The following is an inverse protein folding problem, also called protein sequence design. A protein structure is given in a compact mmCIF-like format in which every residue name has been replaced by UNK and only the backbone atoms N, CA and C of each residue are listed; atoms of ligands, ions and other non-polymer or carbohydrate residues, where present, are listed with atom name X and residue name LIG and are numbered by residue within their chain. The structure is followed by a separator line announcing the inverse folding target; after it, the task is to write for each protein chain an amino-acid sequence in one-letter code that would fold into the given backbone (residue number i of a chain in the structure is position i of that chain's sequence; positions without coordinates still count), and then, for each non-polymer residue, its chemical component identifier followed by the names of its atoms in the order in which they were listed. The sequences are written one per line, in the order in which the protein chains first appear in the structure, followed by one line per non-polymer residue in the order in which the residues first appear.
data_IF_740311130499
#
_entry.id   IF_740311130499
#
_cell.length_a   1.000
_cell.length_b   1.000
_cell.length_c   1.000
_cell.angle_alpha   90.00
_cell.angle_beta   90.00
_cell.angle_gamma   90.00
#
_symmetry.space_group_name_H-M   'P 1'
#
loop_
_entity.id
_entity.type
_entity.pdbx_description
1 polymer ?
#
# COMPACT_ATOMS: atom_id res chain seq x y z
N UNK A 1 11.58 5.26 3.67
CA UNK A 1 10.86 5.50 4.90
C UNK A 1 11.41 6.64 6.04
N UNK A 2 10.62 7.24 6.79
CA UNK A 2 11.17 8.17 7.68
C UNK A 2 10.64 7.46 8.88
N UNK A 3 11.57 7.01 9.52
CA UNK A 3 10.90 7.24 11.25
C UNK A 3 11.16 8.62 11.69
N UNK A 4 10.41 9.23 11.99
CA UNK A 4 9.62 10.15 12.81
C UNK A 4 9.84 9.89 14.54
N UNK A 5 11.00 9.57 14.46
CA UNK A 5 10.54 9.17 16.68
C UNK A 5 10.36 10.88 16.91
N UNK A 6 9.49 10.87 17.73
CA UNK A 6 8.89 12.36 17.93
C UNK A 6 8.05 11.85 19.17
N UNK A 7 8.97 13.12 20.08
CA UNK A 7 8.33 13.82 21.17
C UNK A 7 7.44 15.00 20.71
N UNK A 8 6.33 14.75 19.88
CA UNK A 8 6.11 15.97 19.07
C UNK A 8 4.83 16.12 19.17
N UNK A 9 4.05 14.59 18.84
CA UNK A 9 3.04 14.25 18.94
C UNK A 9 2.40 13.89 20.35
N UNK A 10 1.50 15.01 21.01
CA UNK A 10 1.08 14.42 22.19
C UNK A 10 0.55 13.30 22.50
N UNK A 11 0.78 12.39 21.88
CA UNK A 11 0.32 10.73 22.00
C UNK A 11 1.87 10.08 22.42
N UNK A 12 2.54 10.42 21.82
CA UNK A 12 3.85 9.80 22.08
C UNK A 12 3.98 8.87 20.78
N UNK A 13 3.48 8.81 20.05
CA UNK A 13 3.41 7.92 18.86
C UNK A 13 4.77 7.94 18.25
N UNK A 14 5.47 6.90 17.62
CA UNK A 14 5.51 6.84 16.46
C UNK A 14 5.14 7.20 15.42
N UNK A 15 5.20 8.51 14.26
CA UNK A 15 4.54 7.94 12.91
C UNK A 15 5.88 7.36 11.55
N UNK A 16 5.44 6.81 10.63
CA UNK A 16 6.19 6.89 9.32
C UNK A 16 5.30 7.88 8.57
N UNK A 17 6.52 8.54 7.43
CA UNK A 17 6.18 8.82 6.63
C UNK A 17 6.36 8.14 5.34
N UNK A 18 5.29 7.92 4.73
CA UNK A 18 5.13 7.05 3.14
C UNK A 18 5.46 8.23 2.00
N UNK A 19 6.25 8.57 1.19
CA UNK A 19 6.59 9.25 0.35
C UNK A 19 6.34 8.93 -1.14
N UNK A 20 5.52 9.42 -2.64
CA UNK A 20 6.26 9.31 -3.58
C UNK A 20 6.81 10.65 -4.42
N UNK A 21 7.60 10.09 -4.92
CA UNK A 21 8.75 11.16 -5.82
C UNK A 21 8.62 10.79 -7.08
N UNK A 22 8.07 11.61 -8.15
CA UNK A 22 8.53 11.76 -9.48
C UNK A 22 9.82 11.71 -10.06
N UNK A 23 10.33 10.59 -10.62
CA UNK A 23 11.62 10.44 -11.11
C UNK A 23 12.18 11.60 -11.73
N UNK A 24 11.43 11.98 -12.92
CA UNK A 24 11.44 12.81 -14.12
C UNK A 24 11.87 14.39 -13.21
N UNK A 25 11.00 14.69 -12.49
CA UNK A 25 10.58 16.70 -11.89
C UNK A 25 11.17 16.37 -10.41
N UNK A 26 11.75 15.33 -9.76
CA UNK A 26 11.49 15.29 -8.13
C UNK A 26 10.94 16.06 -7.70
N UNK A 27 9.72 16.11 -8.23
CA UNK A 27 8.36 16.25 -6.94
C UNK A 27 8.23 15.13 -5.95
N UNK A 28 7.29 15.86 -4.91
CA UNK A 28 7.09 15.01 -4.35
C UNK A 28 5.75 14.69 -4.56
N UNK A 29 5.14 13.91 -4.78
CA UNK A 29 3.50 13.85 -6.02
C UNK A 29 2.32 13.26 -4.96
N UNK A 30 2.71 12.57 -4.15
CA UNK A 30 2.08 12.10 -2.75
C UNK A 30 2.79 11.69 -1.45
N UNK A 31 2.91 12.23 -0.21
CA UNK A 31 2.83 12.23 0.90
C UNK A 31 2.32 11.79 1.68
N UNK A 32 1.95 11.19 2.85
CA UNK A 32 0.80 10.89 3.99
C UNK A 32 1.77 9.89 4.72
N UNK A 33 1.93 10.79 6.20
CA UNK A 33 2.15 10.29 7.34
C UNK A 33 1.07 8.96 8.19
N UNK A 34 1.46 8.00 8.27
CA UNK A 34 0.75 6.78 9.20
C UNK A 34 1.47 6.27 10.34
N UNK A 35 0.71 6.13 11.03
CA UNK A 35 1.25 4.96 12.92
C UNK A 35 2.30 4.16 11.87
N UNK A 36 2.08 3.17 11.34
CA UNK A 36 3.28 2.30 11.00
C UNK A 36 3.35 2.18 9.27
N UNK A 37 4.19 1.19 8.61
CA UNK A 37 4.01 0.70 7.88
C UNK A 37 3.50 -0.65 7.51
N UNK A 38 2.26 -0.81 7.22
CA UNK A 38 1.30 -1.66 7.21
C UNK A 38 0.96 -1.63 5.59
N UNK A 39 0.51 -3.02 4.85
CA UNK A 39 0.14 -3.11 3.73
C UNK A 39 -0.91 -2.26 3.67
N UNK A 40 -2.21 -2.16 4.72
CA UNK A 40 -3.19 -1.43 4.70
C UNK A 40 -3.30 0.29 4.52
N UNK A 41 -1.92 0.58 5.06
CA UNK A 41 -1.79 2.13 4.79
C UNK A 41 -0.87 2.22 3.66
N UNK A 42 -0.34 1.42 3.06
CA UNK A 42 0.30 1.28 1.86
C UNK A 42 -1.10 1.14 0.98
N UNK A 43 -2.04 0.58 0.65
CA UNK A 43 -3.08 -0.05 -0.20
C UNK A 43 -3.82 1.85 0.00
N UNK A 44 -3.98 2.07 1.17
CA UNK A 44 -4.79 3.56 1.51
C UNK A 44 -3.82 4.60 0.65
N UNK A 45 -2.43 4.64 0.49
CA UNK A 45 -1.96 5.39 -0.29
C UNK A 45 -1.94 5.82 -1.46
N UNK A 46 -1.50 4.16 -2.08
CA UNK A 46 -1.63 3.77 -3.22
C UNK A 46 -3.01 4.49 -4.03
N UNK A 47 -3.99 4.26 -3.34
CA UNK A 47 -6.20 4.32 -3.86
C UNK A 47 -5.38 6.15 -3.64
N UNK A 48 -5.08 6.76 -2.60
CA UNK A 48 -5.21 8.15 -2.43
C UNK A 48 -4.22 8.45 -3.72
N UNK A 49 -2.90 8.28 -4.01
CA UNK A 49 -1.82 8.60 -5.32
C UNK A 49 -2.88 8.07 -6.32
N UNK A 50 -3.27 7.27 -7.04
CA UNK A 50 -4.26 7.19 -7.98
C UNK A 50 -5.21 7.90 -8.14
N UNK A 51 -5.65 7.96 -7.39
CA UNK A 51 -7.07 8.92 -7.38
C UNK A 51 -6.71 10.92 -7.55
N UNK A 52 -5.39 10.88 -7.12
CA UNK A 52 -4.82 12.57 -7.27
C UNK A 52 -4.00 12.82 -9.10
N UNK A 53 -3.34 11.35 -9.04
CA UNK A 53 -2.01 11.54 -10.16
C UNK A 53 -2.46 10.41 -11.38
N UNK A 54 -3.41 9.59 -11.35
CA UNK A 54 -3.92 8.45 -11.84
C UNK A 54 -2.70 7.16 -11.73
N UNK A 55 -2.73 6.10 -12.63
CA UNK A 55 -1.82 4.99 -12.51
C UNK A 55 -0.15 5.49 -12.92
N UNK A 56 0.26 5.49 -12.01
CA UNK A 56 2.29 5.36 -13.13
C UNK A 56 2.08 4.00 -13.63
N UNK A 57 3.16 4.41 -15.04
CA UNK A 57 3.39 3.27 -15.56
C UNK A 57 4.42 2.52 -14.66
N UNK A 58 4.92 2.83 -14.03
CA UNK A 58 6.59 2.16 -13.24
C UNK A 58 5.98 2.72 -11.08
N UNK A 59 6.54 1.98 -10.64
CA UNK A 59 7.19 2.48 -9.41
C UNK A 59 8.29 1.42 -9.28
N UNK A 60 9.30 2.33 -8.07
CA UNK A 60 10.59 1.90 -7.64
C UNK A 60 10.43 1.58 -6.06
N UNK A 61 10.73 0.02 -6.18
CA UNK A 61 11.06 -0.35 -4.88
C UNK A 61 12.12 -0.54 -4.09
N UNK A 62 12.66 0.12 -2.94
CA UNK A 62 13.88 -0.47 -2.61
C UNK A 62 14.37 -1.95 -2.39
N UNK A 63 15.12 -2.67 -2.34
CA UNK A 63 15.38 -4.25 -2.18
C UNK A 63 15.90 -4.49 -0.88
N UNK A 64 16.43 -3.59 -0.23
CA UNK A 64 16.39 -3.60 1.10
C UNK A 64 15.49 -4.43 1.95
N UNK A 65 14.27 -3.69 1.81
CA UNK A 65 13.11 -4.70 2.76
C UNK A 65 12.73 -5.52 2.23
N UNK A 66 13.13 -5.90 0.59
CA UNK A 66 12.96 -7.51 0.61
C UNK A 66 14.02 -8.66 1.11
N UNK A 67 15.12 -7.95 1.51
CA UNK A 67 16.08 -9.70 1.97
C UNK A 67 16.68 -9.80 2.74
N UNK A 68 15.83 -8.95 3.85
CA UNK A 68 16.31 -9.34 5.34
C UNK A 68 15.82 -11.07 5.75
N UNK A 69 16.14 -11.86 5.42
CA UNK A 69 15.32 -13.29 5.40
C UNK A 69 15.25 -13.88 7.03
N UNK A 70 15.73 -13.33 8.26
CA UNK A 70 16.11 -14.31 9.57
C UNK A 70 15.49 -13.61 10.34
N UNK A 71 14.21 -12.37 10.35
CA UNK A 71 13.32 -12.09 11.50
C UNK A 71 12.49 -12.39 11.02
N UNK A 72 11.15 -12.90 12.29
CA UNK A 72 9.89 -12.46 12.31
C UNK A 72 9.33 -11.63 11.14
N UNK A 73 9.88 -10.42 11.83
CA UNK A 73 9.66 -9.01 10.50
C UNK A 73 9.23 -9.32 8.95
N UNK A 74 10.89 -10.11 9.07
CA UNK A 74 11.07 -10.47 7.39
C UNK A 74 9.76 -11.07 6.66
N UNK A 75 9.02 -11.91 7.08
CA UNK A 75 8.24 -12.99 6.61
C UNK A 75 7.20 -11.91 6.41
N UNK A 76 6.59 -10.82 7.37
CA UNK A 76 6.00 -9.86 6.58
C UNK A 76 5.56 -8.99 6.39
N UNK A 77 7.40 -8.29 5.75
CA UNK A 77 7.53 -7.66 4.98
C UNK A 77 7.22 -8.36 3.50
N UNK A 78 8.11 -9.49 3.31
CA UNK A 78 7.84 -10.70 2.33
C UNK A 78 6.24 -10.58 1.69
N UNK A 79 5.57 -10.93 2.20
CA UNK A 79 4.05 -11.18 2.24
C UNK A 79 3.68 -9.46 1.76
N UNK A 80 3.51 -8.69 2.13
CA UNK A 80 3.64 -7.39 1.97
C UNK A 80 4.15 -7.02 0.48
N UNK A 81 5.55 -7.19 0.13
CA UNK A 81 5.75 -6.88 -1.12
C UNK A 81 5.09 -7.79 -2.13
N UNK A 82 5.12 -8.95 -1.35
CA UNK A 82 4.06 -9.82 -2.78
C UNK A 82 3.08 -9.32 -2.86
N UNK A 83 2.44 -9.23 -1.97
CA UNK A 83 1.01 -8.47 -2.31
C UNK A 83 0.90 -7.13 -2.82
N UNK A 84 1.98 -6.34 -2.42
CA UNK A 84 1.97 -5.21 -3.66
C UNK A 84 2.34 -5.32 -4.99
N UNK A 85 3.41 -5.99 -5.56
CA UNK A 85 3.37 -6.57 -6.50
C UNK A 85 2.65 -7.38 -7.23
N UNK A 86 1.71 -8.34 -6.88
CA UNK A 86 0.36 -8.82 -7.38
C UNK A 86 -0.34 -7.69 -7.91
N UNK A 87 -0.79 -6.81 -7.07
CA UNK A 87 -1.72 -5.64 -7.01
C UNK A 87 -0.91 -4.51 -8.11
N UNK A 88 0.04 -4.17 -7.80
CA UNK A 88 0.88 -3.73 -9.56
C UNK A 88 0.40 -4.43 -10.67
N UNK A 89 1.11 -5.43 -10.58
CA UNK A 89 1.06 -6.69 -11.63
C UNK A 89 -0.48 -6.70 -12.64
N UNK A 90 -1.65 -6.41 -11.50
CA UNK A 90 -3.09 -6.16 -12.06
C UNK A 90 -3.25 -4.70 -12.46
N UNK A 91 -2.91 -4.06 -12.15
CA UNK A 91 -3.21 -2.78 -12.77
C UNK A 91 -2.06 -2.35 -13.74
N UNK A 92 -1.31 -3.12 -14.74
CA UNK A 92 -0.28 -3.00 -15.49
C UNK A 92 0.84 -2.03 -15.02
N UNK A 93 0.86 -2.07 -13.44
CA UNK A 93 2.03 -1.50 -13.36
C UNK A 93 3.41 -1.98 -13.25
N UNK A 94 4.53 -1.35 -13.96
CA UNK A 94 5.72 -2.28 -13.54
C UNK A 94 6.43 -2.05 -12.03
N UNK A 95 6.79 -2.57 -11.52
CA UNK A 95 7.70 -2.72 -10.68
C UNK A 95 9.37 -2.93 -10.64
N UNK A 96 9.99 -1.65 -10.64
CA UNK A 96 11.37 -1.82 -10.98
C UNK A 96 12.13 -2.20 -9.66
N UNK A 97 12.83 -3.02 -9.09
CA UNK A 97 13.89 -3.21 -7.92
C UNK A 97 15.34 -3.11 -8.63
N UNK A 98 15.29 -1.69 -8.54
CA UNK A 98 16.56 -1.26 -9.00
C UNK A 98 17.79 -1.43 -7.97
N UNK A 99 18.91 -1.51 -8.72
CA UNK A 99 20.43 -1.45 -7.72
C UNK A 99 20.85 -0.30 -7.98
N UNK A 100 20.21 0.31 -8.92
CA UNK A 100 20.87 1.54 -9.52
C UNK A 100 21.38 2.64 -8.29
N UNK A 101 22.63 3.68 -7.68
CA UNK A 101 22.94 4.28 -6.63
C UNK A 101 21.93 5.74 -7.03
N UNK A 102 21.80 6.26 -8.18
CA UNK A 102 21.61 7.03 -8.35
C UNK A 102 19.90 7.74 -8.59
N UNK A 103 18.76 6.54 -8.50
CA UNK A 103 17.92 7.25 -8.23
C UNK A 103 17.42 6.79 -6.80
N UNK A 104 18.11 5.69 -5.87
CA UNK A 104 18.33 5.59 -4.64
C UNK A 104 18.81 6.78 -3.87
N UNK A 105 19.85 7.46 -4.09
CA UNK A 105 20.26 8.51 -4.03
C UNK A 105 19.30 10.11 -3.77
N UNK A 106 18.41 9.57 -4.77
CA UNK A 106 17.27 10.96 -5.37
C UNK A 106 16.44 10.37 -3.94
N UNK A 107 15.71 9.51 -4.00
CA UNK A 107 14.61 9.32 -2.69
C UNK A 107 15.18 9.22 -1.59
N UNK A 108 16.65 9.14 -1.45
CA UNK A 108 17.60 9.35 0.04
C UNK A 108 17.64 10.89 0.42
N UNK A 109 17.73 11.19 -0.80
CA UNK A 109 18.01 13.61 -0.58
C UNK A 109 16.63 13.60 -0.18
N UNK A 110 15.55 13.34 -0.93
CA UNK A 110 14.34 13.57 -0.72
C UNK A 110 14.13 13.17 0.44
N UNK A 111 14.05 12.09 1.17
CA UNK A 111 13.83 12.20 2.81
C UNK A 111 14.72 12.88 3.22
N UNK A 112 15.90 13.06 3.27
CA UNK A 112 16.88 13.96 4.42
C UNK A 112 16.16 15.54 4.08
N UNK A 113 15.60 15.93 3.11
CA UNK A 113 14.84 17.27 2.94
C UNK A 113 13.72 17.26 4.07
N UNK A 114 13.20 16.15 3.75
CA UNK A 114 11.72 16.53 4.59
C UNK A 114 12.16 15.64 6.19
N UNK A 115 13.11 15.75 6.52
CA UNK A 115 13.61 15.12 7.81
C UNK A 115 14.05 16.34 8.34
N UNK A 116 14.84 17.24 7.53
CA UNK A 116 15.20 18.46 8.25
C UNK A 116 14.41 19.49 8.18
N UNK A 117 13.36 19.75 7.14
CA UNK A 117 12.45 20.85 7.06
C UNK A 117 11.38 20.51 7.96
N UNK A 118 10.35 19.63 7.21
CA UNK A 118 8.93 19.24 7.63
C UNK A 118 8.89 19.61 9.24
N UNK A 119 9.79 18.99 9.81
CA UNK A 119 9.59 18.51 11.24
C UNK A 119 9.62 20.33 11.86
N UNK A 120 10.49 20.90 11.39
CA UNK A 120 10.74 22.10 11.73
C UNK A 120 9.30 23.20 11.71
N UNK A 121 9.08 22.97 10.69
CA UNK A 121 7.93 23.53 9.73
C UNK A 121 6.40 23.08 10.23
N UNK A 122 6.03 22.05 10.91
CA UNK A 122 5.38 21.66 11.72
C UNK A 122 5.40 22.07 13.15
N UNK A 123 6.35 22.11 14.01
CA UNK A 123 6.82 23.26 15.19
C UNK A 123 6.19 24.59 14.65
N UNK A 124 6.89 24.87 13.88
CA UNK A 124 6.05 26.63 13.75
C UNK A 124 4.94 26.72 13.73
N UNK A 125 4.16 25.67 13.07
CA UNK A 125 2.92 25.88 12.58
C UNK A 125 2.19 24.95 14.00
N UNK A 126 2.53 24.65 14.91
CA UNK A 126 2.14 24.26 16.15
C UNK A 126 1.28 22.55 15.30
N UNK A 127 1.16 21.94 14.79
CA UNK A 127 0.98 21.11 14.35
C UNK A 127 1.19 19.72 15.53
N UNK A 128 0.37 19.37 15.97
CA UNK A 128 0.23 17.99 17.25
C UNK A 128 -0.30 16.73 16.79
N UNK A 129 -0.98 16.56 15.85
CA UNK A 129 -1.48 15.22 15.47
C UNK A 129 -1.43 14.77 14.47
N UNK A 130 -1.76 13.72 13.73
CA UNK A 130 -1.63 13.28 12.33
C UNK A 130 -2.66 13.78 11.82
N UNK A 131 -3.87 14.08 11.99
CA UNK A 131 -4.41 14.34 10.94
C UNK A 131 -4.20 15.78 10.71
N UNK A 132 -4.21 17.01 11.52
CA UNK A 132 -3.36 18.00 11.26
C UNK A 132 -2.11 18.13 10.29
N UNK A 133 -1.47 16.84 11.07
CA UNK A 133 0.37 16.71 10.04
C UNK A 133 0.32 16.37 8.61
N UNK A 134 -1.40 15.64 8.20
CA UNK A 134 -1.51 15.22 6.90
C UNK A 134 -2.15 16.19 6.25
N UNK A 135 -2.94 17.20 6.82
CA UNK A 135 -3.80 18.55 6.11
C UNK A 135 -2.65 19.47 5.89
N UNK A 136 -1.73 19.46 6.86
CA UNK A 136 -0.29 20.53 6.90
C UNK A 136 0.16 20.15 5.05
N UNK A 137 0.92 19.03 5.29
CA UNK A 137 1.52 18.15 4.33
C UNK A 137 0.98 18.45 3.20
N UNK A 138 -0.20 18.21 3.26
CA UNK A 138 -1.02 18.34 1.58
C UNK A 138 -1.03 20.35 1.08
N UNK A 139 -1.39 20.88 2.11
CA UNK A 139 -2.15 22.40 1.75
C UNK A 139 -1.03 22.70 1.69
N UNK A 140 0.08 22.97 2.19
CA UNK A 140 1.54 23.80 2.55
C UNK A 140 2.81 23.23 2.40
N UNK A 141 2.71 22.48 2.87
CA UNK A 141 4.55 21.92 2.35
C UNK A 141 4.87 21.30 1.47
N UNK A 142 4.12 20.10 0.82
CA UNK A 142 4.73 19.64 -0.45
C UNK A 142 4.76 20.60 -1.91
N UNK A 143 3.35 21.65 -1.82
CA UNK A 143 3.08 22.86 -2.83
C UNK A 143 4.66 23.61 -2.51
N UNK A 144 5.10 24.09 -1.22
CA UNK A 144 5.75 24.85 -0.96
C UNK A 144 7.72 24.01 -1.08
N UNK A 145 7.79 22.77 -0.94
CA UNK A 145 8.68 21.88 -1.73
C UNK A 145 9.06 21.74 -2.76
N UNK A 146 8.21 21.46 -3.23
CA UNK A 146 8.16 21.22 -5.13
C UNK A 146 8.43 22.59 -5.63
N UNK A 147 8.05 23.70 -5.00
CA UNK A 147 8.01 25.23 -5.96
C UNK A 147 10.13 25.52 -5.85
N UNK A 148 10.45 24.97 -4.62
CA UNK A 148 11.70 25.21 -4.40
C UNK A 148 13.01 23.59 -4.78
N UNK A 149 12.64 22.72 -5.20
CA UNK A 149 13.06 21.52 -5.19
C UNK A 149 12.74 20.89 -6.27
N UNK A 150 12.15 21.31 -7.31
CA UNK A 150 11.95 20.53 -8.73
C UNK A 150 12.52 20.89 -9.51
N UNK A 151 12.35 20.16 -10.72
CA UNK A 151 13.47 20.14 -11.58
C UNK A 151 12.39 20.39 -12.63
N UNK A 152 12.80 20.83 -13.74
CA UNK A 152 12.01 20.42 -15.28
C UNK A 152 11.74 18.89 -15.94
N UNK A 153 11.25 18.18 -16.17
CA UNK A 153 11.12 16.95 -17.32
C UNK A 153 11.66 17.27 -17.91
N UNK A 154 12.77 16.48 -18.57
CA UNK A 154 13.78 16.12 -19.82
C UNK A 154 12.48 16.14 -21.15
N UNK A 155 11.30 15.57 -20.43
CA UNK A 155 10.40 14.98 -21.61
C UNK A 155 9.18 15.68 -20.90
N UNK A 156 8.19 16.19 -21.92
CA UNK A 156 6.68 17.04 -21.38
C UNK A 156 5.75 16.22 -21.36
N UNK A 157 5.87 15.11 -21.61
CA UNK A 157 4.94 13.78 -21.67
C UNK A 157 4.84 13.49 -20.14
N UNK A 158 3.59 12.97 -19.71
CA UNK A 158 2.53 12.69 -18.63
C UNK A 158 2.74 11.09 -18.68
N UNK A 159 3.34 10.30 -18.51
CA UNK A 159 2.98 8.87 -18.14
C UNK A 159 2.13 8.26 -17.41
N UNK A 160 0.80 8.58 -16.66
CA UNK A 160 0.18 8.20 -16.12
C UNK A 160 -0.90 8.11 -16.97
N UNK A 161 -1.78 6.61 -16.40
CA UNK A 161 -2.75 6.04 -16.93
C UNK A 161 -3.66 6.59 -16.64
N UNK A 162 -4.72 6.68 -16.91
CA UNK A 162 -6.14 6.69 -15.58
C UNK A 162 -6.33 5.90 -15.58
N UNK A 163 -7.28 5.19 -14.12
CA UNK A 163 -7.76 4.52 -13.75
C UNK A 163 -9.29 4.08 -13.85
N UNK A 164 -9.39 2.65 -14.74
CA UNK A 164 -10.90 2.04 -14.95
C UNK A 164 -11.38 2.35 -14.02
N UNK A 165 -12.70 2.19 -13.92
CA UNK A 165 -14.17 1.87 -13.24
C UNK A 165 -14.24 0.90 -12.75
N UNK A 166 -13.92 0.10 -13.62
CA UNK A 166 -13.64 -1.94 -12.80
C UNK A 166 -12.37 -1.82 -11.89
N UNK A 167 -11.53 -1.22 -12.40
CA UNK A 167 -9.97 -0.90 -11.20
C UNK A 167 -9.98 -0.49 -10.10
N UNK A 168 -10.92 0.81 -10.20
CA UNK A 168 -10.94 1.24 -9.20
C UNK A 168 -12.36 0.70 -8.24
N UNK A 169 -13.21 0.24 -8.17
CA UNK A 169 -13.77 -0.79 -8.01
C UNK A 169 -13.35 -1.87 -7.03
N UNK A 170 -12.25 -2.31 -7.84
CA UNK A 170 -12.31 -3.55 -7.56
C UNK A 170 -10.37 -3.22 -6.76
N UNK A 171 -9.64 -2.36 -6.43
CA UNK A 171 -8.82 -2.19 -6.31
C UNK A 171 -8.84 -2.98 -4.85
N UNK A 172 -9.49 -2.62 -3.78
CA UNK A 172 -9.24 -3.90 -2.54
C UNK A 172 -8.98 -4.76 -2.61
N UNK A 173 -9.25 -5.42 -3.62
CA UNK A 173 -8.96 -6.84 -3.84
C UNK A 173 -7.83 -7.22 -4.73
N UNK A 174 -7.25 -6.17 -5.31
CA UNK A 174 -6.16 -6.77 -6.21
C UNK A 174 -4.90 -6.54 -4.50
N UNK A 175 -4.94 -6.17 -3.74
CA UNK A 175 -3.85 -6.17 -2.50
C UNK A 175 -4.72 -7.49 -1.89
N UNK A 176 -5.97 -8.34 -1.93
CA UNK A 176 -5.91 -9.58 -0.78
C UNK A 176 -5.42 -10.48 -0.50
N UNK A 177 -5.19 -10.77 0.16
CA UNK A 177 -4.92 -11.96 0.69
C UNK A 177 -5.40 -13.28 0.62
N UNK A 178 -4.56 -14.36 -0.19
CA UNK A 178 -5.42 -15.26 -0.65
C UNK A 178 -4.62 -16.48 0.25
N UNK A 179 -5.55 -17.09 0.95
CA UNK A 179 -4.96 -18.52 1.55
C UNK A 179 -6.19 -19.83 1.14
N UNK A 180 -5.30 -21.14 0.90
CA UNK A 180 -5.57 -22.52 0.84
C UNK A 180 -6.48 -22.83 1.86
N UNK A 181 -7.54 -23.00 1.48
CA UNK A 181 -8.38 -24.02 2.45
C UNK A 181 -8.98 -25.74 2.08
N UNK A 182 -9.96 -26.38 2.61
CA UNK A 182 -9.79 -27.08 2.38
C UNK A 182 -11.91 -27.28 2.77
N UNK A 183 -12.39 -27.78 2.07
CA UNK A 183 -13.45 -27.90 2.16
C UNK A 183 -14.10 -29.30 2.70
N UNK A 184 -14.55 -28.87 4.42
CA UNK A 184 -14.94 -30.72 5.26
C UNK A 184 -16.26 -31.10 4.60
N UNK A 185 -16.45 -32.47 5.55
CA UNK A 185 -17.36 -33.12 4.98
C UNK A 185 -18.93 -32.50 5.42
N UNK A 186 -18.89 -31.51 6.21
CA UNK A 186 -20.14 -31.04 6.46
C UNK A 186 -20.12 -29.71 5.17
N UNK A 187 -19.53 -29.47 4.51
CA UNK A 187 -19.50 -28.21 3.70
C UNK A 187 -19.09 -26.78 4.34
N UNK A 188 -18.68 -27.18 5.40
CA UNK A 188 -18.02 -26.13 6.10
C UNK A 188 -16.42 -26.07 5.56
N UNK A 189 -16.02 -24.59 5.86
CA UNK A 189 -14.59 -24.03 5.51
C UNK A 189 -14.47 -23.05 6.64
N UNK A 190 -12.77 -23.66 7.39
CA UNK A 190 -12.65 -22.77 8.38
C UNK A 190 -11.37 -21.61 8.12
N UNK A 191 -11.83 -20.26 9.09
CA UNK A 191 -11.23 -19.39 8.18
C UNK A 191 -11.27 -18.58 9.68
N UNK A 192 -9.92 -17.44 10.05
CA UNK A 192 -9.50 -17.37 11.57
C UNK A 192 -10.88 -17.22 12.50
N UNK A 193 -10.77 -18.43 12.95
CA UNK A 193 -11.74 -18.90 14.43
C UNK A 193 -12.65 -18.94 13.74
N UNK A 194 -13.90 -18.96 12.49
CA UNK A 194 -14.61 -18.65 12.37
C UNK A 194 -15.33 -19.41 10.94
N UNK A 195 -16.19 -20.48 11.45
CA UNK A 195 -16.91 -21.75 10.07
C UNK A 195 -17.85 -20.63 9.30
N UNK A 196 -17.37 -20.96 7.75
CA UNK A 196 -18.38 -20.57 6.70
C UNK A 196 -19.03 -21.68 5.99
N UNK A 197 -20.65 -21.88 6.27
CA UNK A 197 -20.89 -22.59 5.37
C UNK A 197 -21.22 -22.96 4.02
N UNK A 198 -20.59 -23.80 3.19
CA UNK A 198 -20.61 -23.40 1.58
C UNK A 198 -22.48 -23.40 1.14
N UNK A 199 -23.15 -23.20 0.33
CA UNK A 199 -24.37 -23.10 -0.22
C UNK A 199 -24.88 -24.56 -0.91
N UNK A 200 -25.24 -25.38 -0.52
CA UNK A 200 -25.40 -26.98 -1.16
C UNK A 200 -25.47 -27.13 -2.30
N UNK A 201 -26.26 -25.94 -3.22
CA UNK A 201 -26.73 -25.35 -4.71
C UNK A 201 -25.37 -25.66 -5.48
N UNK A 202 -24.56 -25.06 -5.01
CA UNK A 202 -22.84 -25.00 -5.29
C UNK A 202 -22.14 -26.42 -5.85
N UNK A 203 -22.64 -27.72 -5.85
CA UNK A 203 -22.12 -29.20 -5.67
C UNK A 203 -20.92 -29.01 -5.81
N UNK A 204 -19.74 -29.19 -4.84
CA UNK A 204 -18.77 -29.34 -4.90
C UNK A 204 -18.54 -30.65 -3.72
N UNK A 205 -17.36 -31.89 -4.26
CA UNK A 205 -17.23 -32.54 -3.62
C UNK A 205 -15.84 -32.39 -1.80
N UNK A 206 -16.24 -33.02 -0.98
CA UNK A 206 -15.76 -32.73 0.36
C UNK A 206 -14.24 -33.15 -0.25
N UNK A 207 -13.36 -32.54 0.76
CA UNK A 207 -11.81 -32.44 0.51
C UNK A 207 -11.27 -31.51 -0.03
N UNK A 208 -12.66 -30.92 -0.78
CA UNK A 208 -11.94 -30.20 -2.46
C UNK A 208 -10.97 -28.74 -1.93
N UNK A 209 -10.18 -28.45 -2.50
CA UNK A 209 -9.04 -26.90 -2.09
C UNK A 209 -10.12 -26.17 -2.40
N UNK A 210 -10.08 -25.04 -1.94
CA UNK A 210 -10.53 -23.66 -2.18
C UNK A 210 -9.76 -22.54 -1.73
N UNK A 211 -9.81 -21.50 -2.16
CA UNK A 211 -9.10 -20.01 -1.80
C UNK A 211 -9.92 -19.25 -1.35
N UNK A 212 -9.62 -18.99 -0.28
CA UNK A 212 -10.73 -17.76 0.90
C UNK A 212 -10.06 -16.69 0.20
N UNK A 213 -10.32 -15.44 0.24
CA UNK A 213 -10.00 -14.64 -0.09
C UNK A 213 -10.09 -13.36 0.23
N UNK A 214 -9.36 -12.69 1.02
CA UNK A 214 -10.03 -11.90 2.23
C UNK A 214 -9.42 -10.17 1.58
N UNK A 215 -10.07 -9.13 1.37
CA UNK A 215 -9.97 -8.09 0.85
C UNK A 215 -9.32 -7.46 2.05
N UNK A 216 -8.15 -5.76 1.54
CA UNK A 216 -7.97 -4.92 2.67
C UNK A 216 -8.89 -4.44 3.46
N UNK A 217 -10.10 -4.11 2.88
CA UNK A 217 -11.48 -4.27 4.49
C UNK A 217 -11.97 -5.18 5.20
N UNK A 218 -11.28 -6.59 5.17
CA UNK A 218 -11.72 -7.62 5.83
C UNK A 218 -12.93 -7.95 5.07
N UNK A 219 -13.40 -7.66 3.78
CA UNK A 219 -14.18 -8.66 2.69
C UNK A 219 -13.95 -9.79 2.42
N UNK A 220 -14.48 -10.66 2.28
CA UNK A 220 -14.56 -12.22 2.43
C UNK A 220 -15.14 -12.99 1.32
N UNK A 221 -14.44 -13.60 0.13
CA UNK A 221 -14.88 -14.43 -0.79
C UNK A 221 -13.93 -15.60 -0.92
N UNK A 222 -14.95 -17.20 -0.91
CA UNK A 222 -14.67 -17.94 -1.40
C UNK A 222 -14.43 -18.42 -3.12
N UNK A 223 -13.34 -19.11 -3.22
CA UNK A 223 -13.32 -19.31 -4.95
C UNK A 223 -13.24 -20.89 -4.89
N UNK A 224 -14.17 -21.54 -5.62
CA UNK A 224 -13.38 -22.64 -5.96
C UNK A 224 -12.98 -22.69 -7.39
N UNK A 225 -11.74 -22.90 -7.95
CA UNK A 225 -11.14 -22.47 -8.89
C UNK A 225 -11.24 -20.97 -9.43
N UNK A 226 -12.18 -20.88 -10.65
CA UNK A 226 -12.83 -19.19 -10.69
C UNK A 226 -14.15 -19.22 -10.89
N UNK A 227 -14.88 -19.65 -10.10
CA UNK A 227 -16.35 -19.82 -9.27
C UNK A 227 -16.14 -18.92 -7.80
N UNK A 228 -16.84 -18.24 -7.83
CA UNK A 228 -17.16 -17.83 -6.67
C UNK A 228 -18.71 -18.96 -5.83
N UNK A 229 -17.96 -18.92 -4.69
CA UNK A 229 -19.27 -19.52 -4.06
C UNK A 229 -19.48 -19.04 -2.90
N UNK A 230 -20.99 -19.26 -2.73
CA UNK A 230 -21.94 -18.44 -1.81
C UNK A 230 -21.86 -19.06 -0.36
N UNK A 231 -21.87 -18.55 0.41
CA UNK A 231 -21.28 -19.04 1.99
C UNK A 231 -22.16 -18.35 2.83
N UNK A 232 -22.74 -18.77 3.84
CA UNK A 232 -22.98 -18.26 5.50
C UNK A 232 -22.14 -18.52 6.70
N UNK A 233 -22.35 -17.31 7.40
CA UNK A 233 -21.27 -17.25 8.57
C UNK A 233 -22.01 -18.21 9.88
N UNK A 234 -21.48 -19.66 10.36
CA UNK A 234 -22.18 -19.86 11.34
C UNK A 234 -21.39 -19.54 12.44
N UNK A 235 -21.92 -19.41 13.73
CA UNK A 235 -21.66 -19.00 14.98
C UNK A 235 -21.20 -20.44 15.81
#
# INVERSE_FOLDING_TARGET
MIDLNHDWFEDWSEYCLINAVDDATWKTTHAKFTTWESLINIYEFISEYIDINWKPVAVYLDRHSAYKINHPKDQFDKEMLSRLQVACNILWIEVIYSKCPEWKWRVENSFKTHQDRLIKEMRLAWIKNIVSANKFLYDYYIPKHNNKFSVEAKVSWNFHVPITKYEKENLEWFFAKKEKRIIKRDWTVNYMNTKYQIHKKQYLPAWKQVNVVTSMLGKLKIFSWNVELLFDIIN
#
